data_IF_953772909555
#
_entry.id   IF_953772909555
#
_cell.length_a   1.000
_cell.length_b   1.000
_cell.length_c   1.000
_cell.angle_alpha   90.00
_cell.angle_beta   90.00
_cell.angle_gamma   90.00
#
_symmetry.space_group_name_H-M   'P 1'
#
loop_
_entity.id
_entity.type
_entity.pdbx_description
1 polymer ?
#
# COMPACT_ATOMS: atom_id res chain seq x y z
N UNK A 1 11.14 -12.11 15.88
CA UNK A 1 10.47 -11.56 15.18
C UNK A 1 10.09 -10.23 15.74
N UNK A 2 10.93 -9.23 15.24
CA UNK A 2 10.35 -7.44 16.38
C UNK A 2 8.86 -7.24 15.84
N UNK A 3 8.16 -7.63 16.23
CA UNK A 3 6.74 -7.08 16.81
C UNK A 3 6.32 -5.60 16.52
N UNK A 4 6.94 -5.04 16.35
CA UNK A 4 6.72 -3.58 16.05
C UNK A 4 7.13 -3.22 14.60
N UNK A 5 8.41 -4.19 14.30
CA UNK A 5 8.96 -3.25 13.06
C UNK A 5 9.66 -1.71 13.19
N UNK A 6 9.82 -1.26 12.06
CA UNK A 6 10.16 0.03 11.98
C UNK A 6 8.49 1.00 12.11
N UNK A 7 8.62 1.20 13.14
CA UNK A 7 7.40 2.55 13.07
C UNK A 7 7.38 3.36 12.36
N UNK A 8 8.44 4.20 11.86
CA UNK A 8 8.23 5.40 10.69
C UNK A 8 8.03 5.04 9.64
N UNK A 9 9.16 3.92 9.44
CA UNK A 9 8.74 3.17 8.03
C UNK A 9 7.24 2.37 7.82
N UNK A 10 6.18 2.04 8.54
CA UNK A 10 5.08 1.43 8.67
C UNK A 10 4.13 2.82 8.88
N UNK A 11 4.32 3.81 9.26
CA UNK A 11 3.95 5.37 9.30
C UNK A 11 3.78 5.99 7.86
N UNK A 12 4.86 5.73 7.25
CA UNK A 12 5.10 6.28 5.88
C UNK A 12 4.30 5.53 4.68
N UNK A 13 4.63 4.08 4.81
CA UNK A 13 3.53 3.26 3.88
C UNK A 13 2.21 4.01 3.47
N UNK A 14 2.18 3.28 5.38
CA UNK A 14 0.58 3.98 5.52
C UNK A 14 -0.47 5.25 4.88
N UNK A 15 0.65 6.34 4.88
CA UNK A 15 0.19 7.33 4.58
C UNK A 15 0.11 7.74 3.35
N UNK A 16 1.45 7.17 2.33
CA UNK A 16 1.32 6.38 1.15
C UNK A 16 0.19 5.86 0.63
N UNK A 17 -0.35 5.16 1.28
CA UNK A 17 -1.41 3.90 0.51
C UNK A 17 -2.48 5.05 0.99
N UNK A 18 -2.62 5.79 1.60
CA UNK A 18 -3.90 6.78 2.10
C UNK A 18 -3.68 8.13 0.89
N UNK A 19 -3.10 9.06 0.77
CA UNK A 19 -2.55 9.36 -0.60
C UNK A 19 -2.94 8.88 -1.76
N UNK A 20 -2.36 7.58 -2.01
CA UNK A 20 -2.79 6.77 -3.82
C UNK A 20 -4.51 6.44 -3.26
N UNK A 21 -4.48 6.51 -2.35
CA UNK A 21 -5.86 6.17 -2.32
C UNK A 21 -7.01 7.28 -2.40
N UNK A 22 -6.77 8.31 -2.47
CA UNK A 22 -7.64 9.71 -2.01
C UNK A 22 -7.22 10.20 -3.55
N UNK A 23 -6.05 10.21 -4.39
CA UNK A 23 -5.43 10.87 -5.58
C UNK A 23 -4.99 10.11 -6.65
N UNK A 24 -4.98 9.28 -6.21
CA UNK A 24 -4.39 7.76 -7.57
C UNK A 24 -5.39 7.49 -8.41
N UNK A 25 -5.21 8.09 -9.70
CA UNK A 25 -6.81 7.02 -10.42
C UNK A 25 -6.26 5.57 -10.69
N UNK A 26 -5.41 5.36 -10.76
CA UNK A 26 -5.48 4.02 -11.00
C UNK A 26 -5.50 3.06 -9.68
N UNK A 27 -4.84 3.30 -8.47
CA UNK A 27 -5.40 3.11 -7.41
C UNK A 27 -6.94 3.12 -7.10
N UNK A 28 -7.75 4.14 -7.52
CA UNK A 28 -9.09 4.58 -7.24
C UNK A 28 -9.80 2.76 -8.20
N UNK A 29 -9.47 2.74 -9.55
CA UNK A 29 -9.72 2.07 -10.17
C UNK A 29 -9.83 0.38 -9.71
N UNK A 30 -8.11 0.44 -9.15
CA UNK A 30 -8.23 -0.75 -8.44
C UNK A 30 -8.75 -1.35 -7.46
N UNK A 31 -9.39 -0.79 -6.87
CA UNK A 31 -10.13 -0.15 -5.58
C UNK A 31 -11.43 -0.74 -5.57
N UNK A 32 -11.74 -0.09 -6.65
CA UNK A 32 -13.46 -0.10 -7.34
C UNK A 32 -13.25 -1.71 -7.82
N UNK A 33 -12.57 -2.26 -8.35
CA UNK A 33 -12.40 -3.87 -8.83
C UNK A 33 -12.64 -4.82 -8.21
N UNK A 34 -12.07 -4.32 -7.15
CA UNK A 34 -11.60 -5.71 -5.48
C UNK A 34 -13.00 -5.43 -4.77
N UNK A 35 -13.37 -4.46 -4.62
CA UNK A 35 -14.81 -3.91 -4.26
C UNK A 35 -16.09 -4.60 -4.70
N UNK A 36 -15.64 -4.70 -5.88
CA UNK A 36 -16.59 -5.56 -6.92
C UNK A 36 -16.80 -7.04 -6.76
N UNK A 37 -15.10 -7.38 -7.04
CA UNK A 37 -15.19 -9.07 -6.35
C UNK A 37 -15.66 -8.72 -4.82
N UNK A 38 -15.92 -8.36 -4.10
CA UNK A 38 -16.26 -9.09 -3.04
C UNK A 38 -15.25 -8.05 -1.59
N UNK A 39 -14.59 -7.77 -1.98
CA UNK A 39 -13.04 -7.34 -0.71
C UNK A 39 -13.69 -6.43 0.17
N UNK A 40 -13.42 -6.50 1.11
CA UNK A 40 -13.52 -5.49 2.26
C UNK A 40 -12.53 -4.34 2.12
N UNK A 41 -12.91 -2.87 2.16
CA UNK A 41 -11.55 -2.12 2.68
C UNK A 41 -10.29 -2.53 3.10
N UNK A 42 -10.38 -2.87 4.20
CA UNK A 42 -9.49 -3.18 5.14
C UNK A 42 -8.53 -4.63 4.54
N UNK A 43 -9.04 -5.17 4.02
CA UNK A 43 -8.19 -6.41 3.03
C UNK A 43 -7.66 -5.81 1.69
N UNK A 44 -8.01 -4.77 1.15
CA UNK A 44 -7.36 -4.02 -0.06
C UNK A 44 -7.05 -2.94 0.67
N UNK A 45 -6.99 -2.36 1.85
CA UNK A 45 -5.52 -1.67 2.23
C UNK A 45 -4.59 -2.51 2.73
N UNK A 46 -4.72 -3.99 3.12
CA UNK A 46 -3.53 -4.20 3.45
C UNK A 46 -2.82 -4.84 2.22
N UNK A 47 -3.29 -5.10 1.03
CA UNK A 47 -2.85 -5.20 -0.02
C UNK A 47 -2.34 -4.51 -1.04
N UNK A 48 -2.41 -3.15 -0.93
CA UNK A 48 -1.83 -2.07 -0.85
C UNK A 48 -0.63 -1.48 -0.13
N UNK A 49 -0.77 -2.00 1.40
CA UNK A 49 0.11 -1.93 1.73
C UNK A 49 1.34 -2.94 1.30
N UNK A 50 1.26 -4.19 0.91
CA UNK A 50 2.21 -4.83 0.49
C UNK A 50 2.57 -4.67 -0.66
N UNK A 51 1.82 -4.02 -2.32
CA UNK A 51 2.70 -3.19 -3.39
C UNK A 51 3.29 -2.30 -3.20
N UNK A 52 2.95 -1.27 -2.06
CA UNK A 52 3.84 -0.20 -1.80
C UNK A 52 5.09 -0.66 -1.41
N UNK A 53 5.27 -1.86 -0.55
CA UNK A 53 6.48 -2.06 0.40
C UNK A 53 7.45 -2.77 -0.88
N UNK A 54 6.59 -3.30 -1.71
CA UNK A 54 8.03 -3.98 -2.69
C UNK A 54 8.27 -3.34 -3.69
N UNK A 55 6.91 -2.06 -3.97
CA UNK A 55 7.60 -1.32 -5.12
C UNK A 55 8.98 -0.16 -4.75
N UNK A 56 8.49 0.65 -3.21
CA UNK A 56 9.66 1.11 -2.04
C UNK A 56 11.31 -0.32 -2.74
N UNK A 57 11.29 -0.96 -1.87
CA UNK A 57 12.06 -2.18 -1.71
C UNK A 57 12.89 -2.19 -3.44
N UNK A 58 12.18 -2.54 -4.42
CA UNK A 58 12.91 -2.03 -5.18
C UNK A 58 13.23 -0.97 -5.88
N UNK A 59 12.74 0.37 -5.77
CA UNK A 59 13.24 1.27 -6.14
C UNK A 59 14.56 1.67 -4.90
N UNK A 60 14.14 0.95 -4.17
CA UNK A 60 15.60 1.11 -3.25
C UNK A 60 17.13 0.59 -3.60
N UNK A 61 16.82 -0.78 -3.97
CA UNK A 61 17.67 -1.89 -4.67
C UNK A 61 17.84 -1.24 -6.01
N UNK A 62 17.17 -0.67 -6.61
CA UNK A 62 17.87 -0.44 -8.39
C UNK A 62 18.14 1.26 -7.89
N UNK A 63 18.00 1.67 -6.74
CA UNK A 63 19.01 3.25 -6.75
C UNK A 63 20.39 3.05 -5.92
N UNK A 64 20.27 1.80 -5.69
CA UNK A 64 21.73 1.04 -4.98
C UNK A 64 22.94 0.88 -6.11
#
# INVERSE_FOLDING_TARGET
>A
LNRSGDRHLNSAIYTIVLARWRHDPRTKAYIERRLAEGKTPREIRRILKRYVTRELYKHLENAA
#
